data_IF_510770725856
#
_entry.id   IF_510770725856
#
_cell.length_a   1.000
_cell.length_b   1.000
_cell.length_c   1.000
_cell.angle_alpha   90.00
_cell.angle_beta   90.00
_cell.angle_gamma   90.00
#
_symmetry.space_group_name_H-M   'P 1'
#
loop_
_entity.id
_entity.type
_entity.pdbx_description
1 polymer ?
#
# COMPACT_ATOMS: atom_id res chain seq x y z
N UNK A 1 31.90 -20.57 12.52
CA UNK A 1 32.69 -21.92 13.15
C UNK A 1 32.95 -21.78 14.81
N UNK A 2 32.97 -20.86 15.16
CA UNK A 2 33.75 -20.52 16.78
C UNK A 2 32.10 -20.84 17.43
N UNK A 3 30.74 -21.19 17.36
CA UNK A 3 29.53 -21.57 18.25
C UNK A 3 30.09 -23.17 17.93
N UNK A 4 30.49 -24.00 16.81
CA UNK A 4 30.23 -25.02 16.41
C UNK A 4 31.39 -26.09 17.88
N UNK A 5 32.39 -25.13 17.55
CA UNK A 5 33.62 -25.38 18.62
C UNK A 5 33.00 -25.60 20.07
N UNK A 6 32.56 -24.79 20.56
CA UNK A 6 31.91 -24.64 21.89
C UNK A 6 30.91 -25.38 22.20
N UNK A 7 29.86 -26.02 21.18
CA UNK A 7 29.32 -26.88 21.43
C UNK A 7 29.66 -28.14 21.88
N UNK A 8 30.86 -28.30 20.91
CA UNK A 8 31.20 -29.53 21.15
C UNK A 8 31.69 -30.05 22.45
N UNK A 9 32.55 -28.75 23.12
CA UNK A 9 32.71 -28.63 24.01
C UNK A 9 32.23 -28.57 25.53
N UNK A 10 31.05 -28.57 24.96
CA UNK A 10 29.95 -28.57 26.75
C UNK A 10 29.36 -30.51 26.12
N UNK A 11 28.90 -30.81 25.25
CA UNK A 11 28.86 -32.24 25.22
C UNK A 11 29.76 -33.26 25.60
N UNK A 12 31.13 -33.06 25.50
CA UNK A 12 32.18 -34.12 26.23
C UNK A 12 31.82 -33.79 27.87
N UNK A 13 31.57 -32.68 28.65
CA UNK A 13 31.31 -32.86 30.26
C UNK A 13 30.48 -33.51 30.51
N UNK A 14 29.49 -33.53 29.71
CA UNK A 14 27.87 -33.62 30.48
C UNK A 14 27.89 -35.51 30.46
N UNK A 15 28.17 -36.29 29.67
CA UNK A 15 28.30 -37.37 29.54
C UNK A 15 29.02 -38.58 30.26
N UNK A 16 28.26 -38.85 31.33
CA UNK A 16 28.73 -39.78 31.90
C UNK A 16 27.69 -40.63 32.39
N UNK A 17 26.85 -41.75 31.86
CA UNK A 17 26.30 -42.36 31.92
C UNK A 17 24.58 -42.47 31.35
N UNK A 18 24.17 -43.79 30.96
CA UNK A 18 23.05 -44.23 30.72
C UNK A 18 21.98 -43.33 30.38
N UNK A 19 21.47 -41.83 31.23
CA UNK A 19 20.77 -41.36 31.24
C UNK A 19 20.93 -40.11 30.60
N UNK A 20 22.10 -40.09 29.87
CA UNK A 20 22.24 -38.88 28.77
C UNK A 20 21.44 -38.30 27.60
N UNK A 21 20.97 -39.92 27.30
CA UNK A 21 20.00 -39.70 25.50
C UNK A 21 18.96 -39.10 25.50
N UNK A 22 18.18 -39.08 26.67
CA UNK A 22 16.90 -38.90 26.85
C UNK A 22 17.05 -37.24 27.09
N UNK A 23 17.96 -36.80 27.70
CA UNK A 23 17.78 -35.54 27.63
C UNK A 23 18.09 -34.71 26.76
N UNK A 24 19.49 -35.27 25.82
CA UNK A 24 19.69 -34.86 24.70
C UNK A 24 18.42 -34.69 23.62
N UNK A 25 18.00 -35.87 23.94
CA UNK A 25 16.96 -35.66 22.44
C UNK A 25 15.39 -34.85 22.78
N UNK A 26 15.36 -34.34 24.33
CA UNK A 26 14.39 -33.62 24.79
C UNK A 26 15.06 -32.41 24.39
N UNK A 27 16.43 -31.61 24.60
CA UNK A 27 16.47 -30.58 24.50
C UNK A 27 16.95 -30.30 22.09
N UNK A 28 17.35 -31.45 21.60
CA UNK A 28 16.80 -31.36 20.40
C UNK A 28 15.66 -31.09 19.98
N UNK A 29 14.31 -31.84 20.54
CA UNK A 29 13.75 -31.92 20.39
C UNK A 29 12.77 -29.84 20.63
N UNK A 30 13.39 -29.50 21.58
CA UNK A 30 13.11 -28.37 22.22
C UNK A 30 13.40 -27.26 20.91
N UNK A 31 14.92 -27.76 20.60
CA UNK A 31 15.65 -26.76 20.00
C UNK A 31 15.08 -26.68 18.25
N UNK A 32 15.00 -27.41 17.68
CA UNK A 32 14.00 -27.69 16.71
C UNK A 32 12.69 -27.40 16.57
N UNK A 33 12.17 -27.33 17.91
CA UNK A 33 10.67 -26.91 17.71
C UNK A 33 10.78 -24.98 17.95
N UNK A 34 11.94 -24.52 18.27
CA UNK A 34 11.78 -23.30 18.45
C UNK A 34 12.61 -22.68 17.32
N UNK A 35 13.54 -23.08 16.51
CA UNK A 35 14.13 -23.20 15.49
C UNK A 35 12.61 -23.39 13.86
N UNK A 36 12.13 -24.39 14.00
CA UNK A 36 10.86 -24.84 13.33
C UNK A 36 9.95 -23.23 13.22
N UNK A 37 9.94 -22.53 14.18
CA UNK A 37 8.50 -21.45 14.51
C UNK A 37 9.32 -20.18 14.00
N UNK A 38 9.99 -19.82 13.93
CA UNK A 38 10.56 -19.27 13.44
C UNK A 38 10.98 -18.58 11.59
N UNK A 39 10.52 -19.42 10.50
CA UNK A 39 10.45 -19.15 9.50
C UNK A 39 8.97 -19.27 8.31
N UNK A 40 8.08 -19.28 9.55
CA UNK A 40 6.60 -18.80 8.45
C UNK A 40 6.66 -17.40 8.64
N UNK A 41 7.51 -17.01 7.36
CA UNK A 41 6.73 -16.26 6.91
C UNK A 41 5.55 -16.05 6.51
N UNK A 42 4.43 -15.62 7.16
CA UNK A 42 3.04 -15.68 7.50
C UNK A 42 2.67 -14.75 5.49
N UNK A 43 2.82 -15.08 4.52
CA UNK A 43 2.46 -14.07 3.22
C UNK A 43 0.90 -14.37 4.01
N UNK A 44 0.61 -12.49 4.13
CA UNK A 44 -1.00 -12.43 4.88
C UNK A 44 -2.02 -13.16 4.10
N UNK A 45 -2.82 -13.79 4.91
CA UNK A 45 -3.62 -14.42 3.80
C UNK A 45 -4.63 -13.57 3.60
N UNK A 46 -4.55 -12.91 2.61
CA UNK A 46 -5.53 -12.07 1.78
C UNK A 46 -6.80 -12.67 0.87
N UNK A 47 -8.08 -11.75 0.86
CA UNK A 47 -9.13 -12.61 0.27
C UNK A 47 -9.81 -11.75 -0.76
N UNK A 48 -10.06 -12.18 -1.74
CA UNK A 48 -10.69 -11.24 -2.79
C UNK A 48 -12.30 -11.31 -2.23
N UNK A 49 -12.82 -10.42 -2.04
CA UNK A 49 -14.50 -10.43 -2.04
C UNK A 49 -14.74 -8.99 -2.82
N UNK A 50 -16.48 -8.80 -3.10
CA UNK A 50 -16.72 -8.22 -3.92
C UNK A 50 -18.26 -7.70 -3.40
N UNK A 51 -18.68 -6.61 -3.59
CA UNK A 51 -19.85 -5.54 -2.73
C UNK A 51 -20.06 -4.71 -3.73
N UNK A 52 -21.55 -4.58 -4.46
CA UNK A 52 -21.88 -3.85 -5.78
C UNK A 52 -20.93 -3.71 -6.91
N UNK A 53 -20.76 -2.38 -7.11
CA UNK A 53 -19.59 -2.76 -8.47
C UNK A 53 -18.21 -2.26 -7.29
N UNK A 54 -17.88 -2.20 -6.20
CA UNK A 54 -16.28 -2.97 -6.02
C UNK A 54 -15.84 -4.04 -5.86
N UNK A 55 -14.66 -4.40 -5.96
CA UNK A 55 -13.79 -5.34 -5.47
C UNK A 55 -13.00 -4.86 -4.89
N UNK A 56 -12.44 -5.77 -3.86
CA UNK A 56 -11.54 -5.35 -2.58
C UNK A 56 -10.61 -6.87 -2.68
N UNK A 57 -9.22 -6.33 -2.11
CA UNK A 57 -8.51 -7.61 -1.49
C UNK A 57 -8.42 -7.36 0.23
N UNK A 58 -9.29 -8.20 0.54
CA UNK A 58 -8.97 -7.94 2.21
C UNK A 58 -8.13 -8.77 2.96
N UNK A 59 -7.02 -7.97 4.00
CA UNK A 59 -6.18 -8.34 4.48
C UNK A 59 -6.56 -9.04 5.68
N UNK A 60 -6.30 -10.02 6.06
CA UNK A 60 -6.86 -10.53 7.50
C UNK A 60 -6.63 -10.32 8.40
N UNK A 61 -5.21 -10.45 8.36
CA UNK A 61 -4.16 -9.90 10.06
C UNK A 61 -4.53 -8.93 10.26
N UNK A 62 -4.04 -7.32 9.40
CA UNK A 62 -4.17 -5.99 9.60
C UNK A 62 -5.88 -5.74 9.45
N UNK A 63 -6.80 -6.53 8.97
CA UNK A 63 -8.38 -5.98 9.03
C UNK A 63 -8.32 -4.75 7.66
N UNK A 64 -7.53 -5.20 6.86
CA UNK A 64 -7.29 -3.95 5.77
C UNK A 64 -8.15 -4.12 4.55
N UNK A 65 -8.78 -3.30 4.05
CA UNK A 65 -9.00 -3.89 2.48
C UNK A 65 -7.96 -2.68 2.07
N UNK A 66 -7.92 -3.12 0.20
CA UNK A 66 -7.38 -2.92 -0.65
C UNK A 66 -8.46 -2.53 -1.99
N UNK A 67 -8.90 -1.28 -2.36
CA UNK A 67 -9.74 -1.30 -3.67
C UNK A 67 -9.15 -1.77 -4.61
N UNK A 68 -9.66 -2.42 -5.53
CA UNK A 68 -8.86 -3.40 -6.29
C UNK A 68 -9.59 -2.50 -7.88
N UNK A 69 -11.14 -2.27 -7.53
CA UNK A 69 -11.70 -2.01 -9.03
C UNK A 69 -12.87 -2.03 -9.21
N UNK A 70 -13.16 -0.73 -9.32
CA UNK A 70 -14.57 -0.17 -9.26
C UNK A 70 -15.23 -0.15 -11.13
N UNK A 71 -16.55 -0.66 -11.40
CA UNK A 71 -17.07 -1.32 -12.72
C UNK A 71 -18.21 -0.25 -12.77
N UNK A 72 -18.54 -0.24 -11.43
CA UNK A 72 -20.36 0.94 -11.76
C UNK A 72 -19.87 2.17 -12.86
N UNK A 73 -21.14 2.86 -13.32
CA UNK A 73 -21.21 3.48 -13.69
C UNK A 73 -21.92 4.80 -13.30
N UNK A 74 -21.90 5.23 -11.87
CA UNK A 74 -22.15 6.13 -11.13
C UNK A 74 -21.33 7.64 -11.69
N UNK A 75 -22.67 9.03 -11.54
CA UNK A 75 -21.32 10.06 -11.75
C UNK A 75 -20.87 10.38 -10.67
N UNK A 76 -21.65 10.35 -9.17
CA UNK A 76 -20.96 10.46 -8.16
C UNK A 76 -20.61 8.94 -7.49
N UNK A 77 -19.37 8.85 -7.00
CA UNK A 77 -19.31 7.17 -5.92
C UNK A 77 -18.55 8.12 -5.05
N UNK A 78 -19.34 7.22 -3.79
CA UNK A 78 -18.59 7.65 -2.47
C UNK A 78 -18.32 5.91 -2.44
N UNK A 79 -16.68 5.98 -2.24
CA UNK A 79 -15.88 4.71 -1.53
C UNK A 79 -16.49 4.40 -0.30
N UNK A 80 -16.64 3.19 0.46
CA UNK A 80 -16.92 2.66 1.47
C UNK A 80 -15.85 2.84 2.86
N UNK A 81 -16.09 3.16 3.60
CA UNK A 81 -14.54 3.65 4.68
C UNK A 81 -14.02 2.71 5.43
N UNK A 82 -15.21 1.20 5.13
CA UNK A 82 -15.20 -0.25 5.50
C UNK A 82 -15.91 -0.93 5.16
N UNK A 83 -15.84 -2.27 4.93
CA UNK A 83 -16.24 -3.56 4.55
C UNK A 83 -16.59 -4.64 5.44
N UNK A 84 -17.66 -5.06 5.71
CA UNK A 84 -18.14 -5.91 6.53
C UNK A 84 -17.93 -7.46 6.54
N UNK A 85 -17.10 -8.32 6.55
CA UNK A 85 -16.94 -9.84 5.69
C UNK A 85 -16.57 -10.67 6.93
N UNK A 86 -17.80 -11.72 6.71
CA UNK A 86 -17.03 -13.13 7.61
C UNK A 86 -17.18 -12.61 9.16
N UNK A 87 -17.76 -12.01 9.17
CA UNK A 87 -18.33 -11.36 11.21
C UNK A 87 -17.25 -10.35 11.07
N UNK A 88 -16.22 -9.76 9.82
CA UNK A 88 -15.04 -8.80 10.79
C UNK A 88 -14.98 -7.52 9.66
N UNK A 89 -15.03 -6.33 10.40
CA UNK A 89 -15.01 -5.59 9.33
C UNK A 89 -13.33 -4.89 9.36
N UNK A 90 -13.29 -4.59 8.00
CA UNK A 90 -12.37 -4.32 7.50
C UNK A 90 -11.76 -2.66 6.74
N UNK A 91 -10.82 -2.31 7.30
CA UNK A 91 -10.76 -0.40 7.10
C UNK A 91 -10.65 -0.27 5.71
N UNK A 92 -11.30 0.21 4.50
CA UNK A 92 -10.42 0.49 3.14
C UNK A 92 -9.28 1.33 3.45
N UNK A 93 -8.10 1.26 3.08
CA UNK A 93 -7.52 1.32 3.37
C UNK A 93 -5.99 2.01 2.35
N UNK A 94 -6.40 1.55 1.07
CA UNK A 94 -5.66 1.82 0.20
C UNK A 94 -6.36 1.99 -1.25
N UNK A 95 -6.12 2.83 -2.33
CA UNK A 95 -7.15 2.39 -3.57
C UNK A 95 -5.78 2.23 -4.63
N UNK A 96 -6.21 1.08 -4.62
CA UNK A 96 -5.24 -0.02 -5.62
C UNK A 96 -4.91 0.92 -6.83
N UNK A 97 -3.85 0.03 -7.16
CA UNK A 97 -3.29 0.05 -8.63
C UNK A 97 -4.62 0.09 -9.70
N UNK A 98 -4.69 1.10 -10.63
CA UNK A 98 -5.89 0.98 -11.84
C UNK A 98 -7.44 0.99 -11.49
N UNK A 99 -7.74 0.90 -10.12
CA UNK A 99 -9.04 0.90 -9.42
C UNK A 99 -10.08 1.58 -10.30
N UNK A 100 -9.84 2.98 -10.70
CA UNK A 100 -11.14 3.50 -11.46
C UNK A 100 -10.65 3.84 -12.61
N UNK A 101 -9.67 2.91 -13.27
CA UNK A 101 -8.52 3.69 -14.84
C UNK A 101 -9.89 3.65 -15.76
N UNK A 102 -9.82 3.86 -16.69
CA UNK A 102 -10.29 4.80 -17.73
C UNK A 102 -12.17 4.54 -17.98
N UNK A 103 -12.63 4.92 -16.02
CA UNK A 103 -13.78 5.30 -15.85
C UNK A 103 -13.82 6.79 -16.54
N UNK A 104 -14.72 6.66 -17.44
CA UNK A 104 -15.34 8.16 -18.40
C UNK A 104 -17.18 8.81 -17.72
N UNK A 105 -17.24 8.17 -17.00
CA UNK A 105 -18.83 8.67 -16.13
C UNK A 105 -18.49 9.06 -15.07
N UNK A 106 -17.66 9.12 -13.97
CA UNK A 106 -17.33 10.06 -12.48
C UNK A 106 -17.09 11.17 -13.10
N UNK A 107 -17.78 11.90 -12.49
CA UNK A 107 -17.86 13.09 -12.40
C UNK A 107 -16.84 13.64 -10.94
N UNK A 108 -17.46 12.88 -9.97
CA UNK A 108 -17.04 13.49 -8.66
C UNK A 108 -17.00 12.13 -7.72
N UNK A 109 -15.91 11.82 -7.04
CA UNK A 109 -15.75 11.04 -5.47
C UNK A 109 -15.25 11.56 -4.95
N UNK A 110 -15.95 10.43 -3.85
CA UNK A 110 -15.74 10.71 -2.08
C UNK A 110 -14.79 9.45 -1.11
N UNK A 111 -13.30 10.22 -0.95
CA UNK A 111 -12.53 9.51 -0.47
C UNK A 111 -12.63 9.42 0.51
N UNK A 112 -12.82 8.03 1.06
CA UNK A 112 -13.16 8.17 2.73
C UNK A 112 -11.07 9.05 3.70
N UNK A 113 -11.82 9.20 4.70
CA UNK A 113 -10.08 9.82 5.59
C UNK A 113 -9.39 8.81 5.81
N UNK A 114 -10.09 7.17 5.73
CA UNK A 114 -8.99 6.11 6.32
C UNK A 114 -8.29 5.61 5.75
N UNK A 115 -8.07 6.19 3.89
CA UNK A 115 -7.16 5.87 2.90
C UNK A 115 -5.87 6.51 2.96
N UNK A 116 -4.52 5.33 2.98
CA UNK A 116 -3.56 5.97 3.47
C UNK A 116 -2.96 6.43 1.82
N UNK A 117 -3.38 5.69 1.32
CA UNK A 117 -2.64 5.25 -0.11
C UNK A 117 -3.40 5.35 -1.46
N UNK A 118 -2.74 5.56 -2.37
CA UNK A 118 -3.49 6.07 -3.79
C UNK A 118 -2.85 5.38 -4.72
N UNK A 119 -3.05 4.56 -4.83
CA UNK A 119 -1.41 3.96 -5.78
C UNK A 119 -1.56 4.19 -7.15
N UNK A 120 -0.10 3.73 -8.19
CA UNK A 120 -0.17 4.49 -9.52
C UNK A 120 -1.61 3.97 -10.38
N UNK A 121 -1.66 5.14 -11.56
CA UNK A 121 -2.91 4.97 -12.12
C UNK A 121 -4.20 4.74 -11.78
N UNK A 122 -4.48 5.28 -10.18
CA UNK A 122 -5.88 4.78 -9.73
C UNK A 122 -6.87 5.67 -10.68
N UNK A 123 -6.88 6.65 -10.73
CA UNK A 123 -7.78 7.60 -11.63
C UNK A 123 -7.44 7.84 -13.15
N UNK A 124 -6.34 7.30 -13.62
CA UNK A 124 -5.96 7.14 -15.05
C UNK A 124 -7.04 7.28 -15.77
N UNK A 125 -7.37 8.12 -16.82
CA UNK A 125 -8.20 7.85 -18.33
C UNK A 125 -9.55 8.69 -17.27
N UNK A 126 -10.08 8.93 -16.31
CA UNK A 126 -11.12 9.33 -15.48
C UNK A 126 -11.22 10.77 -16.80
N UNK A 127 -11.70 10.87 -17.52
CA UNK A 127 -11.79 12.29 -18.25
C UNK A 127 -13.06 13.17 -17.90
N UNK A 128 -13.94 12.34 -17.18
CA UNK A 128 -15.28 13.45 -16.52
C UNK A 128 -15.03 13.45 -15.15
N UNK A 129 -14.26 13.18 -14.15
CA UNK A 129 -13.90 13.87 -13.20
C UNK A 129 -13.50 14.91 -12.98
N UNK A 130 -14.46 15.81 -12.52
CA UNK A 130 -14.05 17.16 -12.42
C UNK A 130 -13.99 17.51 -10.83
N UNK A 131 -14.18 16.93 -9.80
CA UNK A 131 -14.02 17.27 -8.30
C UNK A 131 -13.64 16.32 -7.35
N UNK A 132 -12.05 16.15 -7.22
CA UNK A 132 -11.78 14.84 -6.41
C UNK A 132 -11.30 15.98 -4.33
N UNK A 133 -11.30 14.95 -3.72
CA UNK A 133 -10.85 15.33 -1.94
C UNK A 133 -10.12 14.31 -1.90
N UNK A 134 -8.84 14.90 -1.92
CA UNK A 134 -7.72 13.73 -1.47
C UNK A 134 -8.00 13.73 0.29
N UNK A 135 -7.56 12.44 1.14
CA UNK A 135 -7.54 12.34 2.37
C UNK A 135 -6.28 13.20 2.70
N UNK A 136 -6.36 13.40 4.02
CA UNK A 136 -4.96 13.44 4.43
C UNK A 136 -4.23 12.84 4.99
N UNK A 137 -2.63 13.00 5.21
CA UNK A 137 -1.53 11.77 5.66
C UNK A 137 -1.69 10.64 4.23
N UNK A 138 -2.15 11.14 3.43
CA UNK A 138 -2.23 10.07 1.88
C UNK A 138 -0.87 9.92 1.14
N UNK A 139 -0.63 8.96 0.93
CA UNK A 139 1.09 8.52 -0.47
C UNK A 139 0.10 8.87 -2.11
N UNK A 140 0.54 9.68 -2.34
CA UNK A 140 0.43 9.93 -4.12
C UNK A 140 1.11 8.57 -4.98
N UNK A 141 0.57 7.93 -5.86
CA UNK A 141 1.09 7.09 -6.50
C UNK A 141 1.86 7.96 -7.76
N UNK A 142 2.30 7.35 -9.01
CA UNK A 142 2.38 7.92 -9.95
C UNK A 142 1.06 7.71 -11.06
N UNK A 143 0.99 9.00 -11.86
CA UNK A 143 0.03 9.48 -12.80
C UNK A 143 -1.49 9.00 -12.47
N UNK A 144 -1.82 9.51 -11.12
CA UNK A 144 -2.93 9.09 -10.53
C UNK A 144 -3.91 9.64 -10.97
N UNK A 145 -3.99 11.06 -11.77
CA UNK A 145 -4.84 11.84 -13.07
C UNK A 145 -4.31 11.91 -13.90
N UNK A 146 -3.72 10.99 -14.45
CA UNK A 146 -3.21 11.26 -16.27
C UNK A 146 -4.34 11.25 -17.09
N UNK A 147 -4.42 11.94 -17.80
CA UNK A 147 -5.44 12.15 -19.12
C UNK A 147 -7.32 12.23 -17.85
N UNK A 148 -7.34 13.03 -16.95
CA UNK A 148 -8.12 13.16 -16.19
C UNK A 148 -8.81 15.14 -16.74
N UNK A 149 -9.30 15.13 -17.81
CA UNK A 149 -9.37 16.23 -18.47
C UNK A 149 -10.22 17.17 -18.24
N UNK A 150 -11.56 16.84 -17.52
CA UNK A 150 -11.84 17.97 -16.33
C UNK A 150 -11.87 18.20 -14.92
N UNK A 151 -10.60 17.65 -14.33
CA UNK A 151 -10.16 18.07 -13.87
C UNK A 151 -9.05 19.37 -13.51
N UNK A 152 -9.75 20.44 -13.28
CA UNK A 152 -8.65 21.48 -13.27
C UNK A 152 -8.23 22.24 -12.51
N UNK A 153 -9.19 21.49 -10.71
CA UNK A 153 -8.42 22.26 -9.80
C UNK A 153 -7.79 20.95 -8.80
N UNK A 154 -6.88 21.36 -8.06
CA UNK A 154 -7.20 19.86 -6.88
C UNK A 154 -6.45 20.99 -5.73
N UNK A 155 -6.86 20.47 -4.28
CA UNK A 155 -6.75 21.16 -3.13
C UNK A 155 -5.70 19.80 -2.33
N UNK A 156 -4.67 19.83 -2.44
CA UNK A 156 -3.52 18.77 -1.17
C UNK A 156 -3.46 19.41 0.20
N UNK A 157 -3.89 18.33 1.16
CA UNK A 157 -3.87 18.51 2.61
C UNK A 157 -3.13 18.16 3.31
N UNK A 158 -2.71 18.01 4.23
CA UNK A 158 -2.08 18.22 5.06
C UNK A 158 -1.32 16.86 5.17
N UNK A 159 -0.30 16.77 5.24
CA UNK A 159 0.54 14.94 5.26
C UNK A 159 0.58 14.16 3.95
N UNK A 160 0.35 14.69 2.88
CA UNK A 160 0.06 14.66 1.84
C UNK A 160 1.90 13.87 1.53
N UNK A 161 1.90 12.64 0.83
CA UNK A 161 3.58 12.31 0.49
C UNK A 161 3.52 11.78 -0.42
N UNK A 162 4.34 12.11 -1.57
CA UNK A 162 4.41 10.83 -2.62
C UNK A 162 5.30 9.48 -2.64
N UNK A 163 4.97 8.60 -3.45
CA UNK A 163 5.63 7.66 -3.55
C UNK A 163 7.78 7.49 -4.13
N UNK A 164 7.84 8.96 -3.95
CA UNK A 164 8.80 8.72 -4.44
C UNK A 164 9.70 10.00 -3.59
N UNK A 165 9.09 10.17 -2.07
CA UNK A 165 9.52 10.30 -0.65
C UNK A 165 9.53 9.45 -0.20
N UNK A 166 9.08 8.03 -0.53
CA UNK A 166 9.53 6.98 0.04
C UNK A 166 10.69 5.87 -0.09
N UNK A 167 10.48 6.48 -1.70
CA UNK A 167 11.62 5.50 -2.49
C UNK A 167 12.42 6.13 -3.28
N UNK A 168 13.29 7.15 -2.31
CA UNK A 168 13.93 7.83 -3.22
C UNK A 168 15.03 7.08 -4.26
N UNK A 169 14.98 8.19 -5.30
CA UNK A 169 15.49 7.22 -6.78
C UNK A 169 16.85 6.88 -6.15
N UNK A 170 17.69 6.17 -6.31
CA UNK A 170 19.17 5.71 -6.55
C UNK A 170 19.66 6.27 -7.47
N UNK A 171 20.80 7.48 -6.70
CA UNK A 171 21.22 9.14 -7.48
C UNK A 171 22.25 8.00 -8.90
N UNK A 172 22.30 6.15 -9.10
CA UNK A 172 23.47 5.85 -9.69
C UNK A 172 22.50 5.38 -10.83
N UNK A 173 21.49 5.37 -11.16
CA UNK A 173 20.20 4.94 -12.32
C UNK A 173 19.67 6.35 -12.93
N UNK A 174 20.11 6.23 -14.76
CA UNK A 174 19.89 7.32 -15.62
C UNK A 174 18.06 6.63 -15.06
N UNK A 175 17.85 7.65 -14.55
CA UNK A 175 16.37 7.48 -14.54
C UNK A 175 15.61 8.58 -16.09
N UNK A 176 15.21 7.79 -16.62
CA UNK A 176 14.82 7.75 -17.67
C UNK A 176 13.64 9.36 -17.69
N UNK A 177 14.10 10.43 -17.45
CA UNK A 177 13.71 11.79 -17.04
C UNK A 177 12.49 11.85 -17.65
N UNK A 178 12.16 11.77 -18.65
CA UNK A 178 10.31 11.52 -19.94
C UNK A 178 9.74 10.78 -19.17
N UNK A 179 10.07 9.72 -18.16
CA UNK A 179 8.59 8.59 -18.06
C UNK A 179 8.47 8.38 -16.79
N UNK A 180 9.77 9.19 -15.74
CA UNK A 180 8.91 9.05 -13.94
C UNK A 180 7.96 9.98 -13.71
N UNK A 181 6.71 9.81 -13.96
CA UNK A 181 5.35 10.64 -14.14
C UNK A 181 5.33 11.14 -12.50
N UNK A 182 5.01 12.40 -12.33
CA UNK A 182 4.93 13.14 -11.26
C UNK A 182 3.54 12.41 -10.97
N UNK A 183 2.89 12.60 -9.81
CA UNK A 183 1.48 12.30 -8.91
C UNK A 183 0.42 12.88 -9.80
N UNK A 184 0.51 13.91 -10.43
CA UNK A 184 -0.50 14.99 -11.05
C UNK A 184 -0.03 15.36 -12.72
N UNK A 185 0.87 14.85 -13.14
CA UNK A 185 1.34 15.07 -14.63
C UNK A 185 0.17 14.46 -15.05
N UNK A 186 -0.09 15.15 -16.55
CA UNK A 186 -1.11 14.35 -17.73
C UNK A 186 -2.35 15.12 -17.55
N UNK A 187 -2.66 15.98 -16.20
CA UNK A 187 -4.65 16.25 -16.58
C UNK A 187 -4.24 17.54 -16.51
N UNK A 188 -5.75 17.99 -16.95
CA UNK A 188 -5.45 19.35 -16.99
C UNK A 188 -6.06 20.72 -15.73
N UNK A 189 -4.97 20.06 -15.06
CA UNK A 189 -4.86 20.37 -14.13
C UNK A 189 -4.12 22.39 -14.26
N UNK A 190 -5.08 22.94 -14.02
CA UNK A 190 -4.35 24.56 -13.55
C UNK A 190 -4.12 25.41 -12.81
N UNK A 191 -4.72 24.47 -11.72
CA UNK A 191 -4.59 25.60 -9.89
C UNK A 191 -4.60 24.22 -9.19
N UNK A 192 -3.14 24.17 -8.26
CA UNK A 192 -2.98 23.71 -7.29
C UNK A 192 -3.36 24.61 -5.93
N UNK A 193 -4.04 24.45 -5.04
CA UNK A 193 -3.81 24.99 -3.87
C UNK A 193 -3.72 23.71 -2.75
N UNK A 194 -2.66 25.17 -1.91
CA UNK A 194 -2.22 23.74 -0.38
C UNK A 194 -2.92 24.03 0.47
N UNK A 195 -3.72 23.37 1.46
CA UNK A 195 -4.63 23.08 2.52
C UNK A 195 -3.63 23.84 3.50
N UNK A 196 -4.16 24.13 4.49
CA UNK A 196 -3.40 24.76 6.04
C UNK A 196 -2.79 23.66 6.92
N UNK A 197 -1.77 23.68 7.47
CA UNK A 197 -1.00 22.16 7.69
C UNK A 197 0.23 21.72 7.21
N UNK A 198 -0.10 22.46 5.62
CA UNK A 198 1.06 21.69 4.90
C UNK A 198 2.40 22.35 4.91
N UNK A 199 3.52 21.98 5.46
CA UNK A 199 4.28 22.19 5.68
C UNK A 199 5.48 21.67 4.66
N UNK A 200 5.72 20.69 3.86
CA UNK A 200 6.18 20.37 2.87
C UNK A 200 5.52 20.12 1.64
N UNK A 201 5.97 20.22 0.40
CA UNK A 201 5.34 19.69 -0.83
C UNK A 201 6.10 18.77 -1.16
N UNK A 202 5.40 17.45 -1.56
CA UNK A 202 5.70 16.12 -2.18
C UNK A 202 6.35 15.78 -2.77
N UNK A 203 7.76 15.42 -3.32
CA UNK A 203 8.60 14.74 -4.53
C UNK A 203 7.73 14.60 -5.76
N UNK A 204 8.01 15.35 -6.75
CA UNK A 204 7.67 14.95 -7.85
C UNK A 204 6.08 15.34 -8.03
N UNK A 205 5.62 15.93 -7.36
CA UNK A 205 3.93 15.82 -6.94
C UNK A 205 3.51 16.53 -8.67
N UNK A 206 4.24 17.86 -8.97
CA UNK A 206 3.84 18.57 -10.36
C UNK A 206 4.68 18.38 -11.43
N UNK A 207 5.66 17.41 -11.22
CA UNK A 207 6.74 17.23 -12.58
C UNK A 207 6.01 17.28 -13.62
N UNK A 208 5.91 17.95 -15.00
CA UNK A 208 5.48 17.87 -16.04
C UNK A 208 4.04 18.47 -16.39
N UNK A 209 3.85 19.41 -15.63
CA UNK A 209 2.36 19.90 -16.07
C UNK A 209 2.99 21.35 -16.55
N UNK A 210 2.24 21.30 -17.60
CA UNK A 210 2.65 22.39 -18.69
C UNK A 210 1.55 23.33 -18.82
#
# INVERSE_FOLDING_TARGET
MKLRKEMVKVNDKICKGRKCFIVSMLFMLTFFFSIGFMEQSSKADTVNYSEGDFSYQLTQETKTATLQKYTGISQSVTIPSRIDWDGASYNVTVIGQNAFRDNTTITSINIPKGVLEIDNYAFYGCSALSSVKLPTNCQLGKYIFYECDSLNEISIPEGTTSIYDTYPLDDDKEVDQKNDGACLAGGAIEKITFESGVTKVPSHLCEGLT
#
